data_IF_323228464192
#
_entry.id   IF_323228464192
#
_cell.length_a   1.000
_cell.length_b   1.000
_cell.length_c   1.000
_cell.angle_alpha   90.00
_cell.angle_beta   90.00
_cell.angle_gamma   90.00
#
_symmetry.space_group_name_H-M   'P 1'
#
loop_
_entity.id
_entity.type
_entity.pdbx_description
1 polymer ?
#
# COMPACT_ATOMS: atom_id res chain seq x y z
N UNK A 1 -7.70 2.24 -7.84
CA UNK A 1 -7.56 1.45 -7.10
C UNK A 1 -6.61 1.63 -5.85
N UNK A 2 -7.67 1.18 -4.28
CA UNK A 2 -6.42 1.13 -3.55
C UNK A 2 -6.53 -0.34 -2.71
N UNK A 3 -5.27 -0.43 -1.90
CA UNK A 3 -5.12 -1.47 -0.93
C UNK A 3 -3.96 -0.57 0.34
N UNK A 4 -4.58 -1.98 1.14
CA UNK A 4 -3.26 -1.83 2.87
C UNK A 4 -2.74 -3.16 2.43
N UNK A 5 -1.46 -3.19 2.84
CA UNK A 5 -0.59 -4.13 2.74
C UNK A 5 0.26 -3.96 4.13
N UNK A 6 0.92 -5.14 4.57
CA UNK A 6 1.58 -4.78 5.57
C UNK A 6 2.88 -3.78 5.92
N UNK A 7 3.47 -3.14 7.39
CA UNK A 7 4.67 -2.43 7.07
C UNK A 7 5.91 -3.55 7.47
N UNK A 8 5.63 -4.71 7.81
CA UNK A 8 6.66 -5.72 8.61
C UNK A 8 7.68 -6.29 7.37
N UNK A 9 8.52 -6.24 7.09
CA UNK A 9 9.65 -6.84 6.34
C UNK A 9 9.29 -8.17 5.57
N UNK A 10 8.42 -8.69 6.42
CA UNK A 10 7.64 -9.91 5.43
C UNK A 10 6.45 -9.82 4.35
N UNK A 11 5.92 -8.29 4.42
CA UNK A 11 5.02 -7.45 3.23
C UNK A 11 6.38 -6.81 2.41
N UNK A 12 7.63 -7.20 2.61
CA UNK A 12 8.46 -6.38 1.20
C UNK A 12 8.42 -6.70 0.14
N UNK A 13 8.16 -8.21 -0.10
CA UNK A 13 7.91 -8.61 -1.32
C UNK A 13 6.48 -8.27 -2.44
N UNK A 14 6.06 -8.10 -1.41
CA UNK A 14 4.52 -8.05 -1.80
C UNK A 14 4.27 -6.32 -2.50
N UNK A 15 4.62 -5.73 -1.78
CA UNK A 15 4.51 -4.11 -1.72
C UNK A 15 5.79 -3.59 -3.20
N UNK A 16 7.00 -4.32 -3.24
CA UNK A 16 7.31 -4.12 -4.42
C UNK A 16 6.62 -5.03 -5.83
N UNK A 17 5.84 -6.19 -5.81
CA UNK A 17 5.22 -6.17 -6.85
C UNK A 17 4.44 -5.59 -6.78
N UNK A 18 3.99 -4.75 -5.97
CA UNK A 18 2.72 -3.51 -6.12
C UNK A 18 3.47 -2.59 -7.18
N UNK A 19 4.47 -2.34 -6.62
CA UNK A 19 5.29 -0.86 -7.08
C UNK A 19 5.72 -1.57 -8.70
N UNK A 20 5.88 -2.38 -8.89
CA UNK A 20 6.09 -2.68 -10.36
C UNK A 20 4.69 -3.06 -11.36
N UNK A 21 3.46 -3.27 -10.69
CA UNK A 21 2.24 -3.09 -11.52
C UNK A 21 1.65 -1.69 -11.09
N UNK A 22 2.78 -0.71 -10.98
CA UNK A 22 2.18 0.85 -10.76
C UNK A 22 1.22 1.02 -9.55
N UNK A 23 1.74 0.63 -8.75
CA UNK A 23 1.15 1.60 -7.38
C UNK A 23 2.03 2.06 -6.78
N UNK A 24 1.48 3.07 -5.97
CA UNK A 24 2.10 4.24 -5.28
C UNK A 24 2.25 4.67 -4.05
N UNK A 25 2.65 4.50 -2.86
CA UNK A 25 2.78 4.73 -1.87
C UNK A 25 1.57 6.08 -1.29
N UNK A 26 0.88 5.67 -0.37
CA UNK A 26 0.27 6.81 -0.16
C UNK A 26 -0.54 6.86 1.73
N UNK A 27 -0.62 8.00 1.75
CA UNK A 27 -1.68 7.75 3.17
C UNK A 27 -2.68 6.96 3.38
N UNK A 28 -3.46 6.66 4.84
CA UNK A 28 -4.33 6.24 4.83
C UNK A 28 -5.24 6.56 3.88
N UNK A 29 -6.89 5.96 3.69
CA UNK A 29 -7.59 6.18 3.24
C UNK A 29 -9.09 6.02 3.93
N UNK A 30 -10.59 6.55 3.05
CA UNK A 30 -11.67 6.45 4.12
C UNK A 30 -11.50 6.53 5.43
N UNK A 31 -11.86 5.56 6.55
CA UNK A 31 -11.89 5.40 7.86
C UNK A 31 -10.57 4.09 7.96
N UNK A 32 -9.52 4.64 7.40
CA UNK A 32 -8.60 3.74 8.07
C UNK A 32 -7.56 4.61 8.83
N UNK A 33 -6.64 4.44 9.77
CA UNK A 33 -5.90 5.09 10.50
C UNK A 33 -4.35 5.39 9.70
N UNK A 34 -3.80 5.94 10.68
CA UNK A 34 -2.18 6.29 10.49
C UNK A 34 -2.05 4.42 11.57
N UNK A 35 -1.45 3.71 10.95
CA UNK A 35 -1.07 2.31 11.75
C UNK A 35 0.32 2.35 11.31
N UNK A 36 1.77 2.25 12.44
CA UNK A 36 2.91 1.91 11.99
C UNK A 36 2.80 0.26 11.74
N UNK A 37 2.03 -0.40 11.51
CA UNK A 37 2.04 -1.50 10.92
C UNK A 37 1.53 -2.07 9.74
N UNK A 38 0.38 -0.87 9.13
CA UNK A 38 0.27 -0.29 7.89
C UNK A 38 0.69 0.48 6.84
N UNK A 39 0.63 -0.01 5.78
CA UNK A 39 1.25 0.69 4.62
C UNK A 39 0.13 1.16 3.22
N UNK A 40 -0.35 1.97 2.64
CA UNK A 40 -1.40 1.96 1.82
C UNK A 40 -0.66 2.77 0.60
N UNK A 41 -1.15 2.01 -0.66
CA UNK A 41 -1.19 2.11 -1.68
C UNK A 41 -2.02 2.39 -2.73
N UNK A 42 -1.84 2.97 -3.76
CA UNK A 42 -2.65 3.55 -4.90
C UNK A 42 -2.29 3.23 -6.31
N UNK A 43 -3.18 2.83 -7.22
CA UNK A 43 -2.58 2.76 -8.48
C UNK A 43 -3.72 3.52 -9.08
N UNK A 44 -3.88 4.16 -10.26
CA UNK A 44 -5.24 4.69 -11.19
C UNK A 44 -5.55 4.08 -12.37
N UNK A 45 -6.43 3.58 -12.24
CA UNK A 45 -6.93 2.75 -13.17
C UNK A 45 -7.59 3.70 -14.44
N UNK A 46 -6.93 3.67 -15.59
CA UNK A 46 -7.28 4.10 -16.78
C UNK A 46 -8.68 3.69 -17.66
#
# INVERSE_FOLDING_TARGET
MNLQTGAIPEFASARALYTQYGFEYRGPFAEYIDDPNSVFMTKSLA
#
